data_IF_321741882908
#
_entry.id   IF_321741882908
#
_cell.length_a   1.000
_cell.length_b   1.000
_cell.length_c   1.000
_cell.angle_alpha   90.00
_cell.angle_beta   90.00
_cell.angle_gamma   90.00
#
_symmetry.space_group_name_H-M   'P 1'
#
loop_
_entity.id
_entity.type
_entity.pdbx_description
1 polymer ?
#
# COMPACT_ATOMS: atom_id res chain seq x y z
N UNK A 1 24.80 -0.96 41.97
CA UNK A 1 24.30 -2.43 40.87
C UNK A 1 22.80 -2.26 40.80
N UNK A 2 22.46 -1.69 39.81
CA UNK A 2 21.37 -1.43 39.53
C UNK A 2 21.06 -2.16 38.69
N UNK A 3 20.18 -3.40 38.66
CA UNK A 3 19.33 -4.49 37.53
C UNK A 3 18.46 -3.55 36.72
N UNK A 4 18.90 -3.24 35.80
CA UNK A 4 18.01 -2.76 34.68
C UNK A 4 16.94 -3.78 34.48
N UNK A 5 15.87 -4.34 34.84
CA UNK A 5 14.99 -5.19 34.15
C UNK A 5 14.14 -4.82 32.99
N UNK A 6 14.91 -5.97 31.53
CA UNK A 6 14.48 -5.46 30.50
C UNK A 6 12.86 -6.19 30.37
N UNK A 7 11.94 -5.29 30.97
CA UNK A 7 10.40 -5.90 30.66
C UNK A 7 10.21 -5.83 29.11
N UNK A 8 10.01 -7.22 29.16
CA UNK A 8 9.03 -8.15 27.69
C UNK A 8 7.96 -7.56 28.33
N UNK A 9 7.31 -6.67 27.11
CA UNK A 9 6.00 -6.72 27.16
C UNK A 9 5.11 -8.40 26.47
N UNK A 10 4.37 -8.26 27.72
CA UNK A 10 3.61 -9.68 27.28
C UNK A 10 2.92 -9.28 25.99
N UNK A 11 3.17 -10.61 25.12
CA UNK A 11 2.00 -10.61 24.41
C UNK A 11 0.48 -10.87 24.48
N UNK A 12 -0.17 -9.26 23.67
CA UNK A 12 -1.50 -9.34 24.22
C UNK A 12 -2.42 -11.06 23.92
N UNK A 13 -3.32 -11.93 24.95
CA UNK A 13 -3.50 -12.84 24.11
C UNK A 13 -4.27 -12.24 22.98
N UNK A 14 -3.89 -13.50 21.97
CA UNK A 14 -4.63 -13.44 21.14
C UNK A 14 -6.17 -13.43 20.65
N UNK A 15 -6.71 -12.41 20.31
CA UNK A 15 -8.39 -12.08 19.98
C UNK A 15 -8.74 -13.29 19.39
N UNK A 16 -9.73 -14.25 19.64
CA UNK A 16 -10.81 -15.78 19.08
C UNK A 16 -10.83 -14.75 17.57
N UNK A 17 -10.30 -15.38 16.12
CA UNK A 17 -10.61 -14.98 15.07
C UNK A 17 -11.61 -14.92 14.81
N UNK A 18 -13.08 -14.00 14.79
CA UNK A 18 -13.80 -14.62 13.95
C UNK A 18 -14.48 -14.91 12.75
N UNK A 19 -15.39 -15.56 12.92
CA UNK A 19 -15.44 -15.32 10.90
C UNK A 19 -15.46 -14.55 10.63
N UNK A 20 -15.06 -14.42 9.31
CA UNK A 20 -14.87 -12.96 8.48
C UNK A 20 -15.33 -13.64 7.38
N UNK A 21 -16.47 -12.95 6.74
CA UNK A 21 -16.65 -13.07 5.03
C UNK A 21 -15.98 -12.22 3.99
N UNK A 22 -15.85 -13.50 3.02
CA UNK A 22 -15.14 -12.82 1.91
C UNK A 22 -16.19 -12.67 1.63
N UNK A 23 -15.91 -11.41 0.58
CA UNK A 23 -16.96 -10.76 -0.77
C UNK A 23 -15.67 -10.40 -1.67
N UNK A 24 -16.38 -10.63 -3.82
CA UNK A 24 -15.66 -10.06 -4.51
C UNK A 24 -16.61 -8.81 -4.95
N UNK A 25 -16.45 -8.08 -5.30
CA UNK A 25 -16.63 -6.93 -6.07
C UNK A 25 -16.07 -6.41 -7.37
N UNK A 26 -16.38 -6.64 -8.85
CA UNK A 26 -16.14 -6.05 -9.87
C UNK A 26 -17.11 -4.71 -10.32
N UNK A 27 -16.03 -4.00 -10.71
CA UNK A 27 -16.26 -2.56 -11.05
C UNK A 27 -16.83 -2.55 -12.69
N UNK A 28 -18.22 -2.42 -12.97
CA UNK A 28 -17.90 -2.91 -14.47
C UNK A 28 -17.83 -1.84 -15.40
N UNK A 29 -17.65 -0.38 -14.94
CA UNK A 29 -17.35 0.79 -15.76
C UNK A 29 -15.81 0.61 -15.89
N UNK A 30 -14.97 0.25 -15.39
CA UNK A 30 -13.48 0.56 -16.37
C UNK A 30 -13.12 -1.15 -16.13
N UNK A 31 -13.78 -1.88 -15.61
CA UNK A 31 -13.01 -3.27 -15.15
C UNK A 31 -12.47 -3.92 -14.14
N UNK A 32 -12.38 -2.91 -13.29
CA UNK A 32 -11.42 -3.31 -11.68
C UNK A 32 -12.29 -4.03 -11.08
N UNK A 33 -11.55 -5.15 -10.09
CA UNK A 33 -11.95 -6.22 -9.97
C UNK A 33 -11.45 -5.21 -7.94
N UNK A 34 -12.52 -5.36 -7.14
CA UNK A 34 -12.17 -5.19 -5.82
C UNK A 34 -12.66 -6.55 -4.54
N UNK A 35 -11.27 -7.10 -4.31
CA UNK A 35 -11.48 -7.79 -3.16
C UNK A 35 -11.77 -7.48 -2.04
N UNK A 36 -12.98 -7.83 -1.11
CA UNK A 36 -13.70 -7.33 -0.31
C UNK A 36 -13.68 -8.12 1.14
N UNK A 37 -13.19 -7.93 2.34
CA UNK A 37 -13.21 -8.90 3.30
C UNK A 37 -14.43 -7.99 4.16
N UNK A 38 -15.19 -8.40 4.99
CA UNK A 38 -16.57 -7.71 5.45
C UNK A 38 -16.50 -8.63 6.72
N UNK A 39 -17.06 -8.20 7.79
CA UNK A 39 -16.54 -8.71 9.36
C UNK A 39 -18.39 -9.03 9.63
N UNK A 40 -18.50 -10.42 10.32
CA UNK A 40 -19.56 -10.74 10.47
C UNK A 40 -20.50 -10.26 10.87
N UNK A 41 -20.12 -9.04 11.58
CA UNK A 41 -21.10 -7.83 11.95
C UNK A 41 -20.76 -6.66 11.54
N UNK A 42 -21.48 -6.10 10.77
CA UNK A 42 -21.31 -4.35 10.28
C UNK A 42 -21.35 -3.68 11.55
N UNK A 43 -19.72 -2.68 11.70
CA UNK A 43 -20.04 -1.54 12.87
C UNK A 43 -20.01 -0.59 12.15
N UNK A 44 -19.99 0.63 12.76
CA UNK A 44 -20.19 2.31 12.55
C UNK A 44 -18.69 2.23 11.56
N UNK A 45 -17.31 1.54 11.92
CA UNK A 45 -16.15 2.13 11.13
C UNK A 45 -16.16 2.10 9.89
N UNK A 46 -15.15 3.06 9.81
CA UNK A 46 -15.34 3.30 7.85
C UNK A 46 -14.70 2.64 7.59
N UNK A 47 -15.05 2.09 6.20
CA UNK A 47 -14.42 1.01 5.55
C UNK A 47 -13.18 1.43 5.13
N UNK A 48 -12.06 0.93 4.82
CA UNK A 48 -11.06 0.59 4.57
C UNK A 48 -10.78 0.33 2.89
N UNK A 49 -9.77 1.14 2.30
CA UNK A 49 -9.84 0.82 0.66
C UNK A 49 -8.24 0.64 0.53
N UNK A 50 -7.86 -0.30 -0.01
CA UNK A 50 -6.16 -0.92 0.06
C UNK A 50 -5.73 -0.22 -1.12
N UNK A 51 -4.71 0.43 -1.49
CA UNK A 51 -4.45 0.46 -2.95
C UNK A 51 -2.94 -0.12 -3.09
N UNK A 52 -2.62 -0.71 -3.85
CA UNK A 52 -0.97 -1.36 -4.21
C UNK A 52 -0.26 -0.78 -4.65
N UNK A 53 0.81 -1.18 -4.89
CA UNK A 53 1.76 -0.79 -5.62
C UNK A 53 2.63 -1.33 -6.80
N UNK A 54 3.27 -1.32 -7.95
CA UNK A 54 3.96 -2.04 -8.95
C UNK A 54 3.89 -3.12 -9.13
N UNK A 55 3.21 -4.12 -10.23
CA UNK A 55 3.34 -5.39 -10.42
C UNK A 55 2.74 -6.04 -9.52
N UNK A 56 1.94 -5.16 -8.44
CA UNK A 56 1.23 -5.80 -6.98
C UNK A 56 -0.21 -5.77 -7.47
N UNK A 57 -1.47 -6.43 -6.63
CA UNK A 57 -2.74 -6.57 -6.61
C UNK A 57 -3.13 -6.66 -5.35
N UNK A 58 -4.47 -7.26 -4.90
CA UNK A 58 -4.84 -7.31 -3.47
C UNK A 58 -4.18 -8.38 -2.35
N UNK A 59 -3.93 -9.18 -3.16
CA UNK A 59 -3.27 -9.99 -2.86
C UNK A 59 -1.75 -9.57 -1.42
N UNK A 60 -1.60 -8.31 -1.79
CA UNK A 60 -0.43 -7.78 -0.73
C UNK A 60 -0.87 -7.53 0.55
N UNK A 61 -2.33 -7.45 0.48
CA UNK A 61 -3.08 -6.79 1.96
C UNK A 61 -3.82 -8.26 2.32
N UNK A 62 -3.87 -9.38 1.73
CA UNK A 62 -4.42 -10.58 2.44
C UNK A 62 -4.42 -10.61 4.04
N UNK A 63 -2.91 -10.20 4.57
CA UNK A 63 -3.36 -10.01 6.15
C UNK A 63 -3.71 -9.24 6.75
N UNK A 64 -3.90 -7.83 6.01
CA UNK A 64 -4.72 -6.82 6.74
C UNK A 64 -5.73 -6.74 6.68
N UNK A 65 -6.35 -7.19 5.32
CA UNK A 65 -7.90 -7.74 4.87
C UNK A 65 -8.62 -8.50 6.43
N UNK A 66 -7.92 -9.68 6.63
CA UNK A 66 -8.14 -10.23 7.41
C UNK A 66 -8.25 -9.86 8.94
N UNK A 67 -6.95 -9.03 9.32
CA UNK A 67 -7.16 -8.88 10.30
C UNK A 67 -7.79 -7.77 10.70
N UNK A 68 -8.29 -6.54 10.07
CA UNK A 68 -9.49 -5.47 10.04
C UNK A 68 -10.47 -6.22 10.20
N UNK A 69 -11.19 -7.38 8.94
CA UNK A 69 -12.21 -7.85 9.12
C UNK A 69 -12.66 -8.42 11.00
N UNK A 70 -12.00 -9.34 11.02
CA UNK A 70 -11.52 -9.88 12.55
C UNK A 70 -11.89 -8.91 13.45
N UNK A 71 -11.37 -7.81 13.23
CA UNK A 71 -11.96 -6.90 14.29
C UNK A 71 -13.00 -5.67 14.12
N UNK A 72 -13.81 -6.16 12.95
CA UNK A 72 -15.05 -5.10 12.56
C UNK A 72 -15.37 -4.10 11.58
N UNK A 73 -13.71 -3.79 10.59
CA UNK A 73 -13.49 -2.68 9.50
C UNK A 73 -13.75 -3.57 8.64
N UNK A 74 -15.10 -3.19 7.71
CA UNK A 74 -14.71 -3.81 6.25
C UNK A 74 -13.96 -3.00 5.21
N UNK A 75 -12.88 -4.22 4.83
CA UNK A 75 -11.56 -4.28 3.92
C UNK A 75 -11.94 -4.21 2.59
N UNK A 76 -11.38 -3.47 1.61
CA UNK A 76 -11.41 -3.52 0.23
C UNK A 76 -10.32 -3.16 -0.46
N UNK A 77 -9.84 -4.83 -1.01
CA UNK A 77 -8.53 -4.20 -2.32
C UNK A 77 -8.35 -4.03 -3.11
N UNK A 78 -8.24 -2.72 -3.66
CA UNK A 78 -8.72 -2.85 -5.40
C UNK A 78 -7.28 -3.53 -6.29
N UNK A 79 -7.62 -4.09 -7.36
CA UNK A 79 -6.62 -4.35 -8.27
C UNK A 79 -7.01 -3.61 -9.73
N UNK A 80 -6.22 -2.84 -9.68
CA UNK A 80 -5.51 -1.48 -11.00
C UNK A 80 -5.75 -2.25 -12.09
N UNK A 81 -6.51 -1.89 -13.18
CA UNK A 81 -6.94 -2.48 -14.66
C UNK A 81 -5.39 -3.12 -14.45
N UNK A 82 -5.31 -3.97 -15.48
CA UNK A 82 -4.52 -4.81 -16.12
C UNK A 82 -3.81 -5.83 -14.90
N UNK A 83 -3.70 -6.10 -13.77
CA UNK A 83 -3.27 -6.08 -12.26
C UNK A 83 -4.62 -7.63 -12.37
N UNK A 84 -4.01 -8.25 -12.12
CA UNK A 84 -4.73 -9.55 -11.03
C UNK A 84 -6.13 -9.94 -11.91
N UNK A 85 -7.50 -10.10 -11.30
CA UNK A 85 -9.05 -10.08 -11.75
C UNK A 85 -9.12 -8.72 -11.83
N UNK A 86 -8.43 -7.72 -12.21
CA UNK A 86 -9.10 -6.60 -12.93
C UNK A 86 -9.01 -6.79 -14.63
N UNK A 87 -10.07 -6.23 -15.36
CA UNK A 87 -10.14 -6.42 -17.02
C UNK A 87 -8.52 -5.83 -17.72
N UNK A 88 -7.65 -7.30 -18.54
CA UNK A 88 -6.50 -6.77 -19.08
C UNK A 88 -6.62 -5.85 -19.76
N UNK A 89 -5.46 -4.99 -20.52
CA UNK A 89 -5.66 -3.99 -20.81
C UNK A 89 -4.29 -4.23 -21.36
N UNK A 90 -4.11 -3.27 -22.54
CA UNK A 90 -2.60 -2.99 -23.41
C UNK A 90 -1.46 -1.83 -22.03
N UNK A 91 -0.74 -2.70 -21.46
CA UNK A 91 0.25 -1.41 -20.53
C UNK A 91 1.00 -0.54 -21.09
N UNK A 92 0.92 -0.20 -22.77
CA UNK A 92 1.45 0.58 -23.57
C UNK A 92 0.46 1.91 -23.58
N UNK A 93 -0.93 1.35 -23.03
CA UNK A 93 -1.97 2.47 -23.24
C UNK A 93 -2.42 3.12 -21.73
N UNK A 94 -1.81 2.26 -20.51
CA UNK A 94 -1.63 3.05 -19.36
C UNK A 94 -0.79 4.22 -18.92
N UNK A 95 -1.14 4.90 -17.92
CA UNK A 95 -0.56 5.82 -17.52
C UNK A 95 -1.05 5.67 -15.91
N UNK A 96 -0.15 6.57 -15.58
CA UNK A 96 -0.47 7.14 -14.15
C UNK A 96 -1.98 8.06 -13.81
N UNK A 97 -2.41 8.76 -14.39
CA UNK A 97 -3.66 9.10 -14.27
C UNK A 97 -4.76 8.16 -14.62
N UNK A 98 -4.43 6.83 -15.49
CA UNK A 98 -5.72 6.08 -15.80
C UNK A 98 -5.21 5.20 -14.31
N UNK A 99 -4.39 5.00 -13.41
CA UNK A 99 -4.56 4.22 -12.25
C UNK A 99 -4.96 5.27 -11.44
N UNK A 100 -4.88 6.36 -11.40
CA UNK A 100 -5.30 7.43 -10.54
C UNK A 100 -7.19 6.93 -10.38
N UNK A 101 -7.46 7.24 -11.74
CA UNK A 101 -8.82 7.39 -12.40
C UNK A 101 -9.37 5.85 -11.49
N UNK A 102 -8.70 4.57 -12.05
CA UNK A 102 -9.07 3.34 -10.87
C UNK A 102 -9.63 3.76 -9.57
N UNK A 103 -8.58 4.51 -8.64
CA UNK A 103 -8.53 4.48 -7.04
C UNK A 103 -9.69 5.30 -6.98
N UNK A 104 -10.39 6.47 -7.53
CA UNK A 104 -11.44 7.85 -7.65
C UNK A 104 -12.55 6.53 -8.27
N UNK A 105 -13.05 5.69 -9.16
CA UNK A 105 -13.92 5.22 -9.05
C UNK A 105 -14.50 3.90 -7.58
N UNK A 106 -12.66 3.22 -7.80
CA UNK A 106 -13.09 2.40 -6.14
C UNK A 106 -13.29 3.26 -4.50
N UNK A 107 -13.19 4.89 -4.67
CA UNK A 107 -13.63 5.46 -3.84
C UNK A 107 -14.84 6.20 -3.91
N UNK A 108 -15.44 6.47 -5.03
CA UNK A 108 -17.13 6.74 -5.05
C UNK A 108 -17.86 5.41 -4.74
N UNK A 109 -17.34 4.08 -5.41
CA UNK A 109 -17.96 3.26 -5.07
C UNK A 109 -18.21 2.69 -3.67
N UNK A 110 -17.37 3.05 -2.77
CA UNK A 110 -17.34 2.36 -1.37
C UNK A 110 -17.98 3.70 -0.84
N UNK A 111 -17.74 5.08 -0.84
CA UNK A 111 -17.95 6.42 -0.32
C UNK A 111 -16.79 6.89 -0.08
N UNK A 112 -17.73 8.01 -0.13
CA UNK A 112 -16.44 9.35 0.80
C UNK A 112 -15.93 9.67 2.30
N UNK A 113 -16.33 8.19 2.96
CA UNK A 113 -15.90 8.42 4.48
C UNK A 113 -14.85 7.13 4.43
N UNK A 114 -14.62 6.62 3.38
CA UNK A 114 -13.40 5.93 2.75
C UNK A 114 -11.81 6.43 3.69
N UNK A 115 -11.50 5.61 4.57
CA UNK A 115 -10.01 5.97 4.53
C UNK A 115 -9.47 4.64 3.55
N UNK A 116 -8.40 6.11 2.90
CA UNK A 116 -7.16 4.99 2.31
C UNK A 116 -6.05 4.24 2.92
N UNK A 117 -5.59 3.37 2.23
CA UNK A 117 -4.65 2.35 2.53
C UNK A 117 -3.81 2.21 1.31
N UNK A 118 -2.85 3.33 1.47
CA UNK A 118 -1.44 3.25 -0.04
C UNK A 118 -0.19 2.50 0.04
N UNK A 119 -0.10 2.00 -0.80
CA UNK A 119 1.25 1.21 -0.87
C UNK A 119 2.50 1.39 -1.70
N UNK A 120 3.80 1.85 -1.59
CA UNK A 120 4.43 2.67 -2.66
C UNK A 120 3.70 3.65 -3.63
N UNK A 121 3.82 2.93 -4.96
CA UNK A 121 2.97 3.68 -6.14
C UNK A 121 1.55 3.73 -5.54
N UNK A 122 1.21 2.86 -5.56
CA UNK A 122 -0.52 3.07 -4.31
C UNK A 122 -0.30 4.23 -3.23
N UNK A 123 0.38 4.73 -2.89
CA UNK A 123 0.38 5.89 -1.64
C UNK A 123 -0.05 6.76 -2.67
N UNK A 124 1.44 7.27 -3.84
CA UNK A 124 0.89 7.80 -4.77
C UNK A 124 -0.09 8.20 -5.32
N UNK A 125 -0.69 7.46 -5.71
CA UNK A 125 -2.19 7.13 -6.43
C UNK A 125 -3.48 7.93 -5.76
N UNK A 126 -3.13 7.58 -4.20
CA UNK A 126 -3.94 7.60 -3.25
C UNK A 126 -3.95 8.86 -2.90
N UNK A 127 -2.97 9.78 -2.83
CA UNK A 127 -2.73 11.56 -3.18
C UNK A 127 -3.05 11.79 -3.96
N UNK A 128 -3.50 11.56 -5.45
CA UNK A 128 -3.79 12.13 -6.06
C UNK A 128 -5.20 11.84 -6.36
N UNK A 129 -5.30 10.94 -5.98
CA UNK A 129 -7.27 10.79 -6.39
C UNK A 129 -7.57 11.83 -4.99
N UNK A 130 -7.35 11.52 -3.79
CA UNK A 130 -8.02 12.32 -2.94
C UNK A 130 -8.05 14.22 -3.19
N UNK A 131 -7.30 14.50 -4.03
CA UNK A 131 -7.21 16.06 -4.68
C UNK A 131 -8.35 16.44 -5.03
N UNK A 132 -9.31 15.64 -6.04
CA UNK A 132 -10.07 15.27 -6.65
C UNK A 132 -11.43 14.62 -5.89
N UNK A 133 -11.23 13.68 -4.27
CA UNK A 133 -12.46 13.35 -4.26
C UNK A 133 -12.26 13.07 -2.05
N UNK A 134 -12.93 13.87 -1.74
CA UNK A 134 -12.50 14.06 -0.22
C UNK A 134 -12.83 12.36 0.37
N UNK A 135 -11.82 12.23 1.36
CA UNK A 135 -11.85 11.15 2.00
C UNK A 135 -11.79 10.80 3.69
N UNK A 136 -12.17 9.83 4.91
CA UNK A 136 -12.43 10.53 5.82
C UNK A 136 -11.15 10.03 6.83
N UNK A 137 -9.80 9.15 5.98
CA UNK A 137 -8.48 9.46 6.61
C UNK A 137 -7.66 8.89 5.57
N UNK A 138 -5.95 9.09 5.67
CA UNK A 138 -5.65 8.61 4.96
C UNK A 138 -4.42 7.87 5.56
N UNK A 139 -3.78 6.60 5.06
CA UNK A 139 -2.77 5.64 5.93
C UNK A 139 -1.43 5.58 4.37
N UNK A 140 -0.16 5.63 4.36
CA UNK A 140 0.67 5.60 3.45
C UNK A 140 1.88 4.72 4.08
N UNK A 141 1.85 3.59 3.46
CA UNK A 141 2.84 2.84 3.96
C UNK A 141 4.18 2.65 3.06
N UNK A 142 5.17 3.22 3.08
CA UNK A 142 6.55 3.10 2.41
C UNK A 142 5.99 3.87 0.73
N UNK A 143 5.35 4.86 0.86
CA UNK A 143 4.57 5.67 -0.40
C UNK A 143 5.55 6.48 -1.59
N UNK A 144 5.64 5.84 -2.61
CA UNK A 144 6.34 7.15 -3.53
C UNK A 144 5.82 8.64 -3.43
N UNK A 145 6.83 9.48 -3.74
CA UNK A 145 7.11 10.78 -3.22
C UNK A 145 6.26 11.78 -4.24
N UNK A 146 5.91 12.94 -4.02
CA UNK A 146 5.32 13.62 -4.67
C UNK A 146 6.55 14.45 -5.25
N UNK A 147 5.91 15.32 -6.51
CA UNK A 147 7.36 16.03 -6.99
C UNK A 147 7.97 17.08 -5.95
N UNK A 148 7.10 17.49 -5.05
CA UNK A 148 7.77 18.67 -4.32
C UNK A 148 8.52 18.15 -3.65
N UNK A 149 8.53 16.64 -3.17
CA UNK A 149 9.52 16.14 -2.37
C UNK A 149 10.69 15.32 -3.05
N UNK A 150 10.48 14.65 -4.44
CA UNK A 150 11.06 14.08 -5.11
C UNK A 150 12.61 14.87 -5.77
N UNK A 151 13.44 14.63 -5.74
CA UNK A 151 14.52 14.60 -6.26
C UNK A 151 14.38 14.58 -7.97
N UNK A 152 14.98 15.57 -8.52
CA UNK A 152 14.97 15.76 -10.05
C UNK A 152 15.51 14.49 -10.90
N UNK A 153 14.62 13.70 -11.61
CA UNK A 153 15.31 12.44 -12.17
C UNK A 153 15.66 12.96 -13.33
N UNK A 154 17.09 12.20 -13.76
CA UNK A 154 17.94 12.50 -14.52
C UNK A 154 17.42 11.90 -15.87
N UNK A 155 17.70 12.50 -17.13
CA UNK A 155 16.48 12.43 -18.11
C UNK A 155 17.07 10.74 -18.96
N UNK A 156 18.35 10.51 -18.39
CA UNK A 156 18.93 8.80 -18.61
C UNK A 156 18.14 8.26 -17.80
N UNK A 157 17.60 8.38 -16.57
CA UNK A 157 17.13 7.10 -15.60
C UNK A 157 15.65 7.14 -16.73
N UNK A 158 14.96 8.33 -16.86
CA UNK A 158 13.89 8.14 -17.46
C UNK A 158 13.21 6.93 -18.80
N UNK A 159 14.57 7.50 -19.47
CA UNK A 159 14.52 6.71 -20.99
C UNK A 159 15.36 4.59 -21.01
N UNK A 160 15.73 5.03 -19.24
CA UNK A 160 15.92 3.56 -19.40
C UNK A 160 14.77 2.64 -18.90
N UNK A 161 13.67 3.28 -18.49
CA UNK A 161 12.56 2.48 -18.43
C UNK A 161 11.69 2.00 -19.93
N UNK A 162 11.62 0.79 -19.91
CA UNK A 162 10.75 0.23 -20.98
C UNK A 162 9.39 0.51 -20.86
N UNK A 163 8.75 0.69 -22.24
CA UNK A 163 7.13 0.66 -22.24
C UNK A 163 6.57 -0.07 -21.70
N UNK A 164 6.74 -1.30 -21.29
CA UNK A 164 6.18 -2.31 -20.62
C UNK A 164 7.12 -3.47 -19.86
N UNK A 165 7.18 -3.17 -18.81
CA UNK A 165 8.47 -3.77 -17.66
C UNK A 165 7.61 -4.66 -16.43
N UNK A 166 8.42 -5.70 -15.78
CA UNK A 166 7.90 -6.78 -15.38
C UNK A 166 9.17 -6.79 -13.70
N UNK A 167 9.09 -7.74 -13.02
CA UNK A 167 9.62 -8.15 -11.84
C UNK A 167 11.22 -8.04 -11.74
N UNK A 168 11.73 -8.06 -13.22
CA UNK A 168 13.01 -7.80 -13.27
C UNK A 168 14.12 -6.31 -12.87
N UNK A 169 12.60 -5.37 -13.41
CA UNK A 169 13.20 -3.94 -13.01
C UNK A 169 13.16 -3.60 -11.77
N UNK A 170 12.40 -4.07 -10.99
CA UNK A 170 11.90 -4.34 -9.20
C UNK A 170 13.24 -5.20 -8.65
N UNK A 171 14.45 -6.08 -9.53
CA UNK A 171 15.56 -6.62 -8.89
C UNK A 171 14.81 -8.03 -8.68
N UNK A 172 13.22 -8.57 -8.85
CA UNK A 172 12.54 -9.53 -8.05
C UNK A 172 13.47 -11.03 -8.98
N UNK A 173 13.89 -11.05 -10.15
CA UNK A 173 14.12 -11.63 -11.15
C UNK A 173 16.18 -12.00 -10.39
N UNK A 174 15.85 -13.09 -9.59
CA UNK A 174 17.16 -13.54 -8.87
C UNK A 174 17.04 -14.80 -8.13
N UNK A 175 17.93 -15.22 -7.73
CA UNK A 175 18.12 -16.21 -6.30
C UNK A 175 17.31 -15.63 -5.33
N UNK A 176 16.38 -16.82 -4.97
CA UNK A 176 15.46 -15.87 -3.51
C UNK A 176 16.49 -16.30 -2.34
N UNK A 177 17.59 -16.83 -2.34
CA UNK A 177 18.55 -16.65 -1.16
C UNK A 177 18.95 -15.10 -1.06
N UNK A 178 18.99 -15.16 -2.27
CA UNK A 178 19.71 -13.47 -2.67
C UNK A 178 18.54 -12.22 -2.25
N UNK A 179 17.20 -12.53 -2.41
CA UNK A 179 16.17 -11.52 -2.25
C UNK A 179 15.83 -11.56 -0.77
N UNK A 180 16.53 -12.95 0.28
CA UNK A 180 16.03 -12.72 1.49
C UNK A 180 16.73 -12.12 2.42
N UNK A 181 18.41 -11.96 1.79
CA UNK A 181 19.52 -11.34 2.33
C UNK A 181 18.88 -9.79 2.04
N UNK A 182 18.62 -9.74 1.40
CA UNK A 182 17.68 -8.08 0.74
C UNK A 182 16.15 -7.61 1.85
N UNK A 183 15.73 -8.41 1.74
CA UNK A 183 14.16 -8.14 3.29
C UNK A 183 14.54 -9.60 3.98
N UNK A 184 15.41 -9.41 4.63
CA UNK A 184 15.59 -9.90 5.98
C UNK A 184 14.29 -10.15 6.85
N UNK A 185 13.35 -9.83 7.19
CA UNK A 185 12.13 -9.53 7.96
C UNK A 185 10.67 -10.38 7.29
N UNK A 186 11.64 -10.68 5.81
CA UNK A 186 10.53 -11.79 5.43
C UNK A 186 11.13 -13.25 5.53
N UNK A 187 10.25 -14.16 6.08
CA UNK A 187 10.66 -15.73 5.43
C UNK A 187 11.21 -16.04 4.40
N UNK A 188 11.49 -17.18 3.78
CA UNK A 188 11.78 -17.46 2.32
C UNK A 188 10.57 -17.99 1.85
N UNK A 189 9.31 -18.56 2.85
CA UNK A 189 8.24 -18.68 2.06
C UNK A 189 7.17 -17.44 1.24
N UNK A 190 7.82 -16.46 2.24
CA UNK A 190 7.13 -15.11 1.75
C UNK A 190 8.01 -14.70 0.46
N UNK A 191 9.05 -14.71 0.11
CA UNK A 191 10.00 -14.68 -0.77
C UNK A 191 9.49 -15.18 -1.73
N UNK A 192 9.05 -16.51 -2.29
CA UNK A 192 9.02 -17.06 -3.14
C UNK A 192 7.54 -16.88 -3.45
N UNK A 193 6.35 -17.01 -2.62
CA UNK A 193 5.06 -16.34 -3.15
C UNK A 193 4.98 -14.68 -3.40
N UNK A 194 5.65 -14.02 -2.91
CA UNK A 194 6.13 -12.66 -4.02
C UNK A 194 6.69 -12.77 -4.71
N UNK A 195 7.44 -13.34 -5.50
CA UNK A 195 8.36 -13.80 -6.53
C UNK A 195 7.41 -14.17 -7.63
N UNK A 196 6.52 -15.49 -7.05
CA UNK A 196 5.69 -16.08 -7.97
C UNK A 196 4.53 -14.84 -8.28
N UNK A 197 3.91 -14.19 -7.61
CA UNK A 197 2.63 -13.58 -7.48
C UNK A 197 3.43 -12.45 -8.38
N UNK A 198 4.28 -11.55 -8.01
CA UNK A 198 4.72 -10.46 -8.86
C UNK A 198 5.00 -11.00 -10.51
N UNK A 199 5.09 -12.02 -10.74
CA UNK A 199 5.58 -12.47 -12.07
C UNK A 199 4.33 -13.55 -12.99
N UNK A 200 3.49 -13.14 -12.26
CA UNK A 200 1.78 -13.89 -13.04
C UNK A 200 0.99 -12.94 -13.90
N UNK A 201 1.34 -11.94 -13.81
CA UNK A 201 1.11 -10.95 -14.28
C UNK A 201 1.92 -9.67 -14.49
N UNK A 202 3.04 -9.81 -15.62
CA UNK A 202 5.01 -9.21 -15.55
C UNK A 202 4.66 -8.19 -15.84
N UNK A 203 3.57 -7.50 -16.32
CA UNK A 203 3.35 -6.71 -17.62
C UNK A 203 2.80 -5.04 -16.62
N UNK A 204 3.55 -4.27 -16.45
CA UNK A 204 3.45 -2.70 -15.43
C UNK A 204 3.52 -1.52 -16.96
N UNK A 205 2.88 -0.78 -17.14
CA UNK A 205 3.40 0.75 -17.81
C UNK A 205 4.15 1.11 -17.78
N UNK A 206 5.55 1.61 -18.34
CA UNK A 206 6.28 2.39 -18.11
C UNK A 206 6.45 3.41 -18.17
N UNK A 207 4.87 4.07 -18.96
CA UNK A 207 4.47 5.13 -18.87
C UNK A 207 4.12 5.41 -17.49
N UNK A 208 3.49 5.15 -16.99
CA UNK A 208 3.17 5.25 -15.11
C UNK A 208 4.65 5.64 -14.37
N UNK A 209 5.47 4.65 -14.43
CA UNK A 209 6.47 4.78 -13.99
C UNK A 209 7.51 5.96 -14.13
N UNK A 210 7.48 6.28 -15.48
CA UNK A 210 8.11 7.39 -16.01
C UNK A 210 7.25 8.92 -15.64
N UNK A 211 5.88 9.05 -15.40
CA UNK A 211 5.38 10.31 -14.58
C UNK A 211 5.78 10.23 -13.20
N UNK A 212 5.39 9.30 -12.91
CA UNK A 212 6.08 8.57 -10.75
C UNK A 212 7.22 9.38 -10.55
N UNK A 213 8.55 8.65 -11.36
CA UNK A 213 9.85 9.28 -10.82
C UNK A 213 9.94 10.57 -11.73
N UNK A 214 9.54 11.27 -12.58
CA UNK A 214 9.75 12.73 -12.91
C UNK A 214 8.83 13.46 -12.05
N UNK A 215 8.37 12.95 -10.93
CA UNK A 215 7.28 13.40 -10.38
C UNK A 215 6.11 13.87 -10.76
N UNK A 216 4.69 13.61 -9.93
CA UNK A 216 3.96 13.76 -10.02
C UNK A 216 3.18 14.75 -8.82
N UNK A 217 2.83 15.91 -9.35
CA UNK A 217 2.70 17.31 -8.53
C UNK A 217 1.27 16.38 -7.78
N UNK A 218 1.29 17.01 -6.77
CA UNK A 218 0.75 17.24 -5.54
C UNK A 218 0.02 18.68 -5.11
N UNK A 219 -1.45 19.05 -4.95
CA UNK A 219 -1.53 20.35 -4.73
C UNK A 219 -2.12 19.73 -3.47
N UNK A 220 -1.40 20.14 -1.79
CA UNK A 220 -1.46 19.97 -0.85
C UNK A 220 -2.61 20.37 -0.34
N UNK A 221 -2.83 21.57 -0.64
CA UNK A 221 -4.34 22.23 -0.19
C UNK A 221 -5.33 22.11 -0.33
N UNK A 222 -5.60 20.98 -1.38
CA UNK A 222 -6.76 19.99 -1.75
C UNK A 222 -6.74 18.61 -0.84
N UNK A 223 -5.62 18.47 -0.24
CA UNK A 223 -5.80 17.07 0.65
C UNK A 223 -6.64 17.03 1.59
N UNK A 224 -7.34 18.51 2.28
CA UNK A 224 -8.22 18.43 3.15
C UNK A 224 -7.47 17.59 4.86
N UNK A 225 -8.36 18.20 5.69
CA UNK A 225 -7.35 17.98 7.05
C UNK A 225 -7.57 16.81 7.75
N UNK A 226 -8.19 16.02 7.06
CA UNK A 226 -8.60 14.55 7.58
C UNK A 226 -7.23 13.93 8.12
N UNK A 227 -7.54 12.94 9.24
CA UNK A 227 -6.54 12.65 10.04
C UNK A 227 -5.63 11.42 8.98
N UNK A 228 -3.97 11.66 9.03
CA UNK A 228 -3.05 11.22 8.21
C UNK A 228 -1.81 10.46 8.97
N UNK A 229 -1.73 9.34 8.71
CA UNK A 229 -0.48 8.69 8.84
C UNK A 229 0.50 7.92 7.82
N UNK A 230 1.57 8.40 8.01
CA UNK A 230 2.22 7.66 7.59
C UNK A 230 3.40 6.48 7.97
N UNK A 231 3.83 5.57 7.18
CA UNK A 231 4.79 4.62 7.55
C UNK A 231 5.69 4.46 7.28
N UNK A 232 6.88 4.29 7.15
CA UNK A 232 8.38 3.76 7.10
C UNK A 232 8.74 2.91 7.28
N UNK A 233 9.85 1.70 6.24
CA UNK A 233 10.54 1.00 6.42
C UNK A 233 11.86 1.30 6.54
N UNK A 234 12.32 0.51 7.39
CA UNK A 234 13.93 1.11 7.87
C UNK A 234 15.36 0.24 6.69
N UNK A 235 14.33 -0.91 6.46
CA UNK A 235 15.03 -1.90 5.36
C UNK A 235 14.45 -1.99 3.94
N UNK A 236 13.90 -0.45 3.60
CA UNK A 236 13.39 -0.91 2.48
C UNK A 236 14.47 -0.02 1.04
N UNK A 237 14.42 -0.55 0.33
CA UNK A 237 14.96 -0.70 -1.19
C UNK A 237 14.99 0.31 -2.17
N UNK A 238 13.63 0.39 -2.10
CA UNK A 238 12.53 1.62 -2.51
C UNK A 238 11.94 3.18 -2.81
N UNK A 239 11.48 3.01 -1.56
CA UNK A 239 11.32 4.30 -0.76
C UNK A 239 12.07 4.18 0.60
N UNK A 240 13.66 5.01 0.70
CA UNK A 240 14.25 4.98 1.65
C UNK A 240 13.47 6.14 3.53
N UNK A 241 13.70 5.10 3.95
CA UNK A 241 12.86 5.52 5.37
C UNK A 241 13.33 7.46 5.58
N UNK A 242 13.88 7.76 4.88
CA UNK A 242 13.77 9.59 5.53
C UNK A 242 13.35 10.05 4.43
N UNK A 243 12.85 9.73 3.24
CA UNK A 243 11.39 9.73 2.34
C UNK A 243 10.19 9.72 3.30
N UNK A 244 10.03 8.66 3.77
CA UNK A 244 8.34 8.91 4.55
C UNK A 244 8.68 9.79 5.59
N UNK A 245 9.59 9.73 6.69
CA UNK A 245 9.33 11.05 7.15
C UNK A 245 9.01 12.11 6.67
N UNK A 246 9.98 12.81 5.82
CA UNK A 246 9.67 14.07 5.18
C UNK A 246 8.20 14.19 4.76
N UNK A 247 8.08 12.86 4.40
CA UNK A 247 6.54 12.98 3.54
C UNK A 247 5.17 13.09 4.85
N UNK A 248 5.78 12.56 5.82
CA UNK A 248 5.01 13.17 7.06
C UNK A 248 5.06 14.52 7.13
N UNK A 249 5.94 14.70 7.33
CA UNK A 249 5.87 16.10 7.22
C UNK A 249 5.61 16.99 6.79
N UNK A 250 5.79 16.79 5.42
CA UNK A 250 4.92 17.72 4.25
C UNK A 250 3.47 17.77 4.14
N UNK A 251 3.13 16.50 4.76
CA UNK A 251 1.30 16.35 5.10
C UNK A 251 0.76 16.56 5.88
N UNK A 252 1.94 17.39 7.47
CA UNK A 252 1.12 17.20 8.86
C UNK A 252 0.44 16.27 9.02
N UNK A 253 1.13 14.70 8.61
CA UNK A 253 0.80 13.40 9.06
C UNK A 253 1.58 12.99 10.71
N UNK A 254 0.89 12.15 10.87
CA UNK A 254 1.48 11.11 12.23
C UNK A 254 2.34 10.49 11.40
N UNK A 255 3.47 10.21 12.02
CA UNK A 255 4.54 9.11 11.91
C UNK A 255 5.08 8.21 12.18
N UNK A 256 5.12 7.13 12.10
CA UNK A 256 5.56 5.93 12.77
C UNK A 256 6.99 5.07 11.49
N UNK A 257 8.12 5.06 12.12
CA UNK A 257 8.89 4.42 11.74
C UNK A 257 8.97 2.96 12.12
N UNK A 258 9.39 1.67 11.05
CA UNK A 258 9.23 0.78 11.45
C UNK A 258 10.65 0.36 10.87
N UNK A 259 11.59 -0.02 11.57
CA UNK A 259 13.48 0.38 11.58
C UNK A 259 14.09 -1.39 11.03
N UNK A 260 12.88 -2.36 11.40
CA UNK A 260 13.00 -3.96 11.33
C UNK A 260 12.59 -4.08 9.47
N UNK A 261 11.96 -3.53 9.20
CA UNK A 261 10.76 -3.66 8.22
C UNK A 261 11.31 -3.20 6.59
N UNK A 262 11.44 -4.64 5.68
CA UNK A 262 11.41 -4.03 4.12
C UNK A 262 10.11 -3.23 3.66
N UNK A 263 10.09 -3.44 2.18
CA UNK A 263 9.09 -2.60 1.78
C UNK A 263 7.90 -3.46 2.07
N UNK A 264 8.25 -4.80 0.94
CA UNK A 264 7.38 -5.87 1.19
C UNK A 264 6.57 -6.43 2.90
N UNK A 265 7.68 -6.20 3.50
CA UNK A 265 7.98 -6.81 5.09
C UNK A 265 6.57 -5.77 6.32
N UNK A 266 6.44 -5.01 5.34
CA UNK A 266 5.08 -3.81 6.18
C UNK A 266 3.47 -4.38 5.75
N UNK A 267 3.81 -5.80 4.65
CA UNK A 267 2.18 -5.83 3.80
C UNK A 267 1.96 -7.60 3.97
N UNK A 268 3.04 -8.00 3.91
CA UNK A 268 3.29 -9.45 3.30
C UNK A 268 4.00 -10.21 4.25
N UNK A 269 4.89 -9.81 5.32
CA UNK A 269 5.43 -10.37 6.10
C UNK A 269 4.60 -11.47 7.40
N UNK A 270 4.55 -12.80 7.25
CA UNK A 270 3.50 -13.78 8.33
C UNK A 270 3.44 -12.89 9.46
N UNK A 271 4.86 -12.64 10.11
CA UNK A 271 4.70 -11.46 11.92
C UNK A 271 4.59 -10.21 11.49
N UNK A 272 5.12 -9.44 10.20
CA UNK A 272 5.41 -8.46 10.39
C UNK A 272 4.38 -7.54 10.32
N UNK A 273 3.33 -8.40 9.54
CA UNK A 273 2.54 -7.54 9.20
C UNK A 273 1.75 -6.90 10.37
N UNK A 274 1.72 -8.03 11.41
CA UNK A 274 0.80 -7.59 12.63
C UNK A 274 0.92 -6.42 13.31
N UNK A 275 2.30 -6.11 13.70
CA UNK A 275 3.01 -5.06 14.40
C UNK A 275 2.12 -3.83 13.71
N UNK A 276 2.19 -3.35 12.56
CA UNK A 276 1.69 -2.37 11.01
C UNK A 276 0.69 -2.46 11.32
N UNK A 277 -0.35 -3.97 10.99
CA UNK A 277 -1.87 -3.67 11.29
C UNK A 277 -2.24 -3.36 12.91
N UNK A 278 -1.48 -3.14 13.86
CA UNK A 278 -1.60 -2.67 15.09
C UNK A 278 -1.80 -1.30 15.28
N UNK A 279 -0.62 -0.80 14.92
CA UNK A 279 -0.09 0.56 14.71
C UNK A 279 -1.30 1.44 13.76
N UNK A 280 -1.97 0.92 12.43
CA UNK A 280 -2.74 1.33 11.98
C UNK A 280 -4.16 1.58 12.48
N UNK A 281 -4.51 0.61 13.20
CA UNK A 281 -5.79 0.10 14.73
C UNK A 281 -6.02 1.23 15.49
N UNK A 282 -4.90 1.24 16.01
CA UNK A 282 -4.55 2.26 17.01
C UNK A 282 -4.88 3.73 16.68
N UNK A 283 -4.65 4.28 15.25
CA UNK A 283 -4.26 5.32 14.50
C UNK A 283 -5.92 5.59 13.98
N UNK A 284 -6.50 4.33 13.83
CA UNK A 284 -8.15 4.61 13.17
C UNK A 284 -9.19 4.60 14.31
N UNK A 285 -8.39 3.66 15.45
CA UNK A 285 -9.27 3.95 17.05
C UNK A 285 -8.92 5.59 17.40
N UNK A 286 -7.98 6.06 17.63
CA UNK A 286 -7.55 7.75 17.86
C UNK A 286 -8.48 8.76 17.38
N UNK A 287 -8.49 7.79 16.28
CA UNK A 287 -9.49 9.32 15.19
C UNK A 287 -10.60 9.06 15.00
N UNK A 288 -11.44 7.93 15.47
CA UNK A 288 -12.96 7.78 15.71
C UNK A 288 -12.99 7.30 14.25
N UNK A 289 -11.95 6.59 13.27
CA UNK A 289 -12.25 6.23 12.06
C UNK A 289 -12.59 4.68 11.41
#
# INVERSE_FOLDING_TARGET
MSETSTGVRPLAPAVPTRPVRKDEIELSERGIYIESWLPERRSRRRPLLFVHGELAGSWVWEHHLQYFAARGWEGHALNLRNHFWSQTADPTTLSFDTYTEDVLEAIERIGSSVVVVGHGMGGLLALKAIERHPVGGLILLSSELPKELRPVAHPHELREIPEVYGRDLLGWETLPERLQRDHRDLALADILRIQHLLGQKPHEAGAARRQMISGVPIERTRLGTMPKLVIGAGLDRYVPEPSSERLAEWLGADYEPFGAHSHFGLVLGESSHVQVAETMRAFLEANHL
#
